data_IF_540211414072
#
_entry.id   IF_540211414072
#
_cell.length_a   1.000
_cell.length_b   1.000
_cell.length_c   1.000
_cell.angle_alpha   90.00
_cell.angle_beta   90.00
_cell.angle_gamma   90.00
#
_symmetry.space_group_name_H-M   'P 1'
#
loop_
_entity.id
_entity.type
_entity.pdbx_description
1 polymer ?
#
# COMPACT_ATOMS: atom_id res chain seq x y z
N UNK A 1 -12.34 13.00 2.65
CA UNK A 1 -12.06 10.94 3.17
C UNK A 1 -13.45 10.65 2.78
N UNK A 2 -13.56 9.43 1.75
CA UNK A 2 -14.42 9.07 1.54
C UNK A 2 -14.72 7.82 2.67
N UNK A 3 -15.74 7.76 3.46
CA UNK A 3 -15.65 6.55 4.07
C UNK A 3 -16.81 5.50 3.41
N UNK A 4 -15.96 4.27 3.42
CA UNK A 4 -17.36 3.15 2.81
C UNK A 4 -17.50 1.82 3.83
N UNK A 5 -18.35 1.15 3.33
CA UNK A 5 -18.89 -0.22 4.10
C UNK A 5 -17.35 -0.97 4.59
N UNK A 6 -16.49 -0.90 4.00
CA UNK A 6 -14.74 -1.52 4.07
C UNK A 6 -14.47 -0.91 5.26
N UNK A 7 -13.99 0.37 5.41
CA UNK A 7 -13.80 0.80 6.68
C UNK A 7 -14.76 0.44 7.88
N UNK A 8 -16.01 0.25 7.89
CA UNK A 8 -16.68 0.04 9.13
C UNK A 8 -16.51 -1.21 9.60
N UNK A 9 -15.29 -2.32 8.87
CA UNK A 9 -15.13 -3.68 9.47
C UNK A 9 -14.61 -4.06 10.53
N UNK A 10 -13.74 -4.63 10.96
CA UNK A 10 -13.75 -4.63 11.84
C UNK A 10 -12.02 -5.75 11.68
N UNK A 11 -12.25 -6.02 10.09
CA UNK A 11 -10.74 -6.58 9.42
C UNK A 11 -10.21 -5.30 8.89
N UNK A 12 -10.58 -4.20 9.04
CA UNK A 12 -10.19 -2.68 8.59
C UNK A 12 -9.13 -2.11 9.78
N UNK A 13 -8.39 -1.39 9.33
CA UNK A 13 -7.42 -0.44 10.66
C UNK A 13 -6.86 0.28 9.88
N UNK A 14 -6.94 1.98 10.03
CA UNK A 14 -6.97 3.09 9.36
C UNK A 14 -5.77 3.60 10.24
N UNK A 15 -4.75 3.85 9.67
CA UNK A 15 -3.47 4.10 10.23
C UNK A 15 -3.55 5.80 9.68
N UNK A 16 -2.76 6.62 11.16
CA UNK A 16 -2.94 8.07 10.63
C UNK A 16 -1.34 8.68 10.89
N UNK A 17 -0.95 9.43 9.62
CA UNK A 17 0.28 10.60 10.74
C UNK A 17 -0.48 11.78 11.01
N UNK A 18 -0.25 11.98 12.50
CA UNK A 18 -0.11 13.66 12.64
C UNK A 18 0.96 14.11 12.62
N UNK A 19 1.24 15.95 12.72
CA UNK A 19 1.60 16.95 13.13
C UNK A 19 1.07 17.93 13.61
N UNK A 20 1.59 17.88 14.97
CA UNK A 20 0.58 19.36 15.22
C UNK A 20 -0.59 18.98 15.91
N UNK A 21 -0.35 17.48 16.52
CA UNK A 21 -2.10 17.35 16.62
C UNK A 21 -2.99 17.27 15.50
N UNK A 22 -2.58 17.46 14.52
CA UNK A 22 -3.40 17.73 12.85
C UNK A 22 -3.13 16.31 12.60
N UNK A 23 -4.33 15.49 11.92
CA UNK A 23 -3.90 14.23 11.22
C UNK A 23 -3.84 15.09 9.68
N UNK A 24 -2.83 14.42 9.09
CA UNK A 24 -1.50 15.16 8.27
C UNK A 24 -1.43 14.26 7.15
N UNK A 25 -1.61 12.85 7.12
CA UNK A 25 -1.67 11.82 6.08
C UNK A 25 -2.33 10.82 6.80
N UNK A 26 -3.22 9.72 5.98
CA UNK A 26 -3.89 8.90 6.31
C UNK A 26 -3.96 7.42 5.39
N UNK A 27 -3.83 6.38 5.26
CA UNK A 27 -3.75 4.97 4.74
C UNK A 27 -4.41 3.85 5.53
N UNK A 28 -5.54 3.38 4.62
CA UNK A 28 -6.31 1.91 5.31
C UNK A 28 -6.07 0.86 4.72
N UNK A 29 -5.60 -0.58 6.41
CA UNK A 29 -5.80 -1.40 5.75
C UNK A 29 -6.86 -2.37 5.81
N UNK A 30 -6.82 -3.22 4.71
CA UNK A 30 -8.64 -3.83 4.39
C UNK A 30 -8.20 -5.33 4.49
N UNK A 31 -8.01 -6.00 5.58
CA UNK A 31 -7.78 -7.46 5.69
C UNK A 31 -9.28 -8.10 4.79
N UNK A 32 -8.65 -9.21 4.23
CA UNK A 32 -9.93 -10.05 3.89
C UNK A 32 -10.75 -10.23 4.71
N UNK A 33 -12.26 -10.47 4.22
CA UNK A 33 -13.67 -10.46 4.47
C UNK A 33 -14.65 -11.36 3.90
N UNK A 34 -15.30 -11.55 4.66
CA UNK A 34 -16.88 -12.28 3.43
C UNK A 34 -17.59 -11.27 2.55
N UNK A 35 -17.41 -9.92 2.28
CA UNK A 35 -17.45 -9.58 1.27
C UNK A 35 -16.08 -8.71 0.55
N UNK A 36 -15.16 -9.59 0.70
CA UNK A 36 -13.82 -9.61 -0.24
C UNK A 36 -13.16 -7.89 0.02
N UNK A 37 -12.84 -7.45 -1.46
CA UNK A 37 -12.42 -6.79 -1.09
C UNK A 37 -12.84 -5.49 -2.06
N UNK A 38 -12.39 -3.76 -1.66
CA UNK A 38 -13.03 -2.78 -3.02
C UNK A 38 -13.01 -2.95 -3.82
N UNK A 39 -11.23 -3.48 -4.39
CA UNK A 39 -10.65 -3.65 -5.70
C UNK A 39 -11.11 -4.57 -6.39
N UNK A 40 -11.84 -5.84 -5.50
CA UNK A 40 -12.66 -7.03 -6.39
C UNK A 40 -13.68 -6.15 -7.37
N UNK A 41 -14.32 -5.15 -7.31
CA UNK A 41 -15.25 -4.54 -8.08
C UNK A 41 -14.81 -4.61 -9.94
N UNK A 42 -13.43 -4.32 -9.76
CA UNK A 42 -12.87 -3.91 -10.92
C UNK A 42 -12.15 -4.96 -11.44
N UNK A 43 -10.90 -5.63 -10.61
CA UNK A 43 -9.70 -6.31 -10.56
C UNK A 43 -10.18 -8.11 -10.22
N UNK A 44 -9.96 -8.60 -11.10
CA UNK A 44 -9.57 -10.15 -10.68
C UNK A 44 -8.29 -10.42 -9.76
N UNK A 45 -8.81 -11.07 -8.61
CA UNK A 45 -7.75 -11.10 -7.67
C UNK A 45 -7.44 -13.16 -7.51
N UNK A 46 -7.83 -13.58 -8.41
CA UNK A 46 -7.85 -14.97 -9.00
C UNK A 46 -5.99 -15.36 -8.91
N UNK A 47 -5.70 -14.70 -9.28
CA UNK A 47 -3.84 -15.01 -9.73
C UNK A 47 -3.11 -14.72 -8.36
N UNK A 48 -3.67 -14.06 -7.28
CA UNK A 48 -3.03 -13.51 -6.34
C UNK A 48 -3.77 -14.44 -5.05
N UNK A 49 -4.95 -14.78 -5.44
CA UNK A 49 -5.35 -16.27 -4.68
C UNK A 49 -4.45 -17.27 -4.21
N UNK A 50 -4.40 -17.59 -5.79
CA UNK A 50 -3.72 -19.06 -6.09
C UNK A 50 -2.38 -18.97 -5.41
N UNK A 51 -1.95 -18.17 -4.77
CA UNK A 51 -0.57 -17.89 -3.97
C UNK A 51 -0.96 -18.15 -2.82
N UNK A 52 -0.15 -18.43 -2.19
CA UNK A 52 -0.04 -18.93 -0.22
C UNK A 52 0.23 -17.55 0.29
N UNK A 53 -0.20 -17.14 1.80
CA UNK A 53 -0.45 -16.29 2.30
C UNK A 53 -1.44 -14.97 2.23
N UNK A 54 -1.84 -14.49 3.19
CA UNK A 54 -2.70 -13.43 3.37
C UNK A 54 -2.71 -12.11 2.62
N UNK A 55 -4.15 -11.74 2.13
CA UNK A 55 -3.69 -10.99 0.94
C UNK A 55 -4.60 -9.66 2.29
N UNK A 56 -4.32 -8.16 1.65
CA UNK A 56 -4.61 -7.24 2.54
C UNK A 56 -4.77 -6.00 0.91
N UNK A 57 -6.10 -5.30 1.04
CA UNK A 57 -5.52 -3.94 -0.07
C UNK A 57 -5.48 -2.86 0.78
N UNK A 58 -4.42 -2.03 0.16
CA UNK A 58 -3.98 -0.87 0.98
C UNK A 58 -4.86 0.30 0.19
N UNK A 59 -6.21 1.14 1.09
CA UNK A 59 -6.66 2.01 0.76
C UNK A 59 -6.54 3.34 0.91
N UNK A 60 -7.31 4.08 0.83
CA UNK A 60 -7.73 6.03 0.93
C UNK A 60 -6.21 6.33 1.74
N UNK A 61 -5.31 6.00 1.00
CA UNK A 61 -4.10 6.73 0.97
C UNK A 61 -4.18 8.39 0.58
N UNK A 62 -4.36 9.00 1.55
CA UNK A 62 -4.22 10.61 1.72
C UNK A 62 -2.76 11.21 2.14
N UNK A 63 -2.27 12.01 1.52
CA UNK A 63 -1.91 13.29 2.38
C UNK A 63 -2.07 14.49 1.99
N UNK A 64 -2.40 14.97 3.21
CA UNK A 64 -2.57 16.56 3.31
C UNK A 64 -1.39 17.69 2.77
N UNK A 65 -2.25 18.60 1.70
CA UNK A 65 -1.51 19.36 0.18
C UNK A 65 -0.48 19.93 0.63
N UNK A 66 -0.11 20.49 2.33
CA UNK A 66 1.14 21.12 2.50
C UNK A 66 2.12 19.98 2.47
N UNK A 67 1.78 18.61 2.64
CA UNK A 67 2.96 18.03 2.65
C UNK A 67 3.29 17.22 1.50
N UNK A 68 2.59 17.23 0.27
CA UNK A 68 2.76 16.26 -1.00
C UNK A 68 4.15 16.37 -1.05
N UNK A 69 4.92 17.35 -1.26
CA UNK A 69 5.51 17.88 -1.90
C UNK A 69 7.31 18.10 -1.38
N UNK A 70 6.59 17.13 -0.02
CA UNK A 70 8.37 17.46 1.25
C UNK A 70 8.95 16.40 1.06
N UNK A 71 9.26 15.56 -0.47
CA UNK A 71 10.22 14.36 -0.29
C UNK A 71 9.66 12.93 0.07
N UNK A 72 8.12 12.80 0.49
CA UNK A 72 7.56 11.66 1.22
C UNK A 72 7.82 11.92 2.41
N UNK A 73 8.10 13.01 3.29
CA UNK A 73 8.44 12.85 4.72
C UNK A 73 7.04 12.40 5.52
N UNK A 74 5.57 12.15 4.88
CA UNK A 74 4.70 12.07 5.48
C UNK A 74 4.46 10.60 4.57
N UNK A 75 4.29 10.21 3.49
CA UNK A 75 4.04 9.33 2.76
C UNK A 75 4.90 8.30 3.31
N UNK A 76 6.40 7.76 3.27
CA UNK A 76 7.03 6.56 3.50
C UNK A 76 7.36 5.97 4.97
N UNK A 77 7.05 7.29 5.69
CA UNK A 77 6.83 6.50 7.36
C UNK A 77 5.65 5.79 7.42
N UNK A 78 4.63 6.49 6.99
CA UNK A 78 3.42 6.15 7.26
C UNK A 78 3.01 4.19 6.24
N UNK A 79 3.73 4.50 4.87
CA UNK A 79 4.08 2.99 4.28
C UNK A 79 4.91 2.05 4.93
N UNK A 80 6.06 2.29 5.60
CA UNK A 80 6.47 1.72 6.53
C UNK A 80 5.86 1.18 7.64
N UNK A 81 5.04 1.90 8.39
CA UNK A 81 4.75 1.66 9.16
C UNK A 81 3.06 0.71 9.26
N UNK A 82 2.59 1.00 7.83
CA UNK A 82 1.90 -0.33 7.61
C UNK A 82 2.11 -1.71 7.22
N UNK A 83 3.72 -1.73 6.36
CA UNK A 83 4.29 -2.61 6.14
C UNK A 83 4.68 -3.67 7.14
N UNK A 84 5.55 -2.72 8.20
CA UNK A 84 5.76 -3.53 9.39
C UNK A 84 4.60 -4.01 10.16
N UNK A 85 3.30 -3.49 10.61
CA UNK A 85 2.00 -3.49 10.77
C UNK A 85 1.40 -5.16 10.36
N UNK A 86 1.22 -4.58 9.09
CA UNK A 86 0.49 -5.83 8.25
C UNK A 86 1.36 -6.91 8.71
N UNK A 87 2.48 -6.78 7.86
CA UNK A 87 3.09 -8.12 8.48
C UNK A 87 4.05 -8.80 9.91
N UNK A 88 3.67 -8.25 10.77
CA UNK A 88 4.06 -8.61 12.46
C UNK A 88 2.57 -8.89 13.14
N UNK A 89 1.50 -8.31 12.73
CA UNK A 89 0.62 -8.70 13.23
C UNK A 89 -1.11 -9.53 12.68
N UNK A 90 -0.76 -9.03 11.10
CA UNK A 90 -1.36 -10.44 10.18
C UNK A 90 -0.89 -11.23 9.19
N UNK A 91 0.43 -11.73 9.33
CA UNK A 91 0.99 -12.29 8.47
C UNK A 91 1.01 -12.24 6.96
N UNK A 92 0.45 -11.13 6.65
CA UNK A 92 -0.01 -10.37 5.55
C UNK A 92 1.45 -10.44 4.39
N UNK A 93 0.57 -11.54 3.48
CA UNK A 93 1.98 -11.78 2.65
C UNK A 93 1.39 -10.80 1.22
N UNK A 94 0.73 -10.65 1.19
CA UNK A 94 0.09 -10.02 -0.21
C UNK A 94 -0.81 -8.63 -0.49
N UNK A 95 0.28 -7.72 -0.59
CA UNK A 95 -0.68 -6.69 -1.05
C UNK A 95 -1.12 -5.86 -2.10
N UNK A 96 -2.34 -5.41 -2.35
CA UNK A 96 -3.04 -5.22 -3.35
C UNK A 96 -3.83 -3.57 -3.53
N UNK A 97 -3.70 -2.57 -4.44
CA UNK A 97 -3.75 -1.51 -4.83
C UNK A 97 -4.74 -1.42 -5.51
N UNK A 98 -5.42 -0.14 -5.79
CA UNK A 98 -5.97 0.32 -7.06
C UNK A 98 -5.91 1.66 -6.99
N UNK A 99 -4.85 2.21 -8.03
CA UNK A 99 -4.64 3.10 -7.91
C UNK A 99 -4.64 4.49 -8.94
N UNK A 100 -4.56 5.52 -9.34
CA UNK A 100 -5.01 6.62 -10.51
C UNK A 100 -3.55 6.04 -11.23
N UNK A 101 -3.63 5.79 -12.46
CA UNK A 101 -2.70 5.53 -13.53
C UNK A 101 -1.36 6.16 -13.37
N UNK A 102 -1.10 7.63 -13.15
CA UNK A 102 -0.26 8.36 -13.03
C UNK A 102 0.71 8.02 -11.80
N UNK A 103 -0.27 7.80 -10.90
CA UNK A 103 0.65 6.84 -9.36
C UNK A 103 1.63 5.86 -9.50
N UNK A 104 0.85 4.63 -10.37
CA UNK A 104 1.58 3.88 -11.09
C UNK A 104 2.62 3.80 -11.18
N UNK A 105 3.52 4.56 -11.73
CA UNK A 105 4.61 4.67 -12.36
C UNK A 105 6.02 5.13 -11.06
N UNK A 106 5.06 5.29 -9.82
CA UNK A 106 5.69 5.31 -8.27
C UNK A 106 6.02 3.90 -7.83
N UNK A 107 5.06 3.38 -7.66
CA UNK A 107 4.84 1.65 -7.40
C UNK A 107 5.50 0.70 -7.86
N UNK A 108 5.50 0.73 -9.25
CA UNK A 108 6.26 -0.48 -10.03
C UNK A 108 7.86 0.37 -9.80
N UNK A 109 8.69 1.18 -10.19
CA UNK A 109 9.85 0.85 -10.59
C UNK A 109 10.27 0.77 -8.63
N UNK A 110 9.89 1.61 -7.75
CA UNK A 110 10.32 2.31 -6.71
C UNK A 110 10.22 1.39 -5.47
N UNK A 111 8.58 0.75 -5.64
CA UNK A 111 7.80 -0.53 -4.64
C UNK A 111 8.22 -1.80 -5.24
N UNK A 112 8.30 -2.20 -6.28
CA UNK A 112 8.45 -3.29 -7.05
C UNK A 112 6.46 -3.83 -6.92
N UNK A 113 5.44 -3.36 -7.52
CA UNK A 113 4.15 -3.58 -7.16
C UNK A 113 4.31 -4.03 -8.82
N UNK A 114 3.53 -5.03 -9.31
CA UNK A 114 3.17 -5.65 -10.36
C UNK A 114 1.79 -5.70 -10.66
N UNK A 115 1.54 -4.96 -12.49
CA UNK A 115 0.09 -4.88 -12.24
C UNK A 115 -0.49 -6.35 -12.20
N UNK A 116 -1.73 -6.01 -11.67
CA UNK A 116 -2.57 -7.44 -11.88
C UNK A 116 -3.26 -7.16 -13.67
N UNK A 117 -2.67 -9.22 -14.01
CA UNK A 117 -3.21 -8.85 -15.66
C UNK A 117 -4.44 -9.21 -15.92
N UNK A 118 -4.92 -8.09 -17.01
CA UNK A 118 -6.21 -7.93 -17.95
C UNK A 118 -7.19 -7.00 -16.94
N UNK A 119 -7.08 -5.91 -16.86
CA UNK A 119 -7.89 -4.67 -17.58
C UNK A 119 -7.25 -3.72 -17.88
N UNK A 120 -7.28 -2.90 -18.71
CA UNK A 120 -7.11 -1.59 -19.11
C UNK A 120 -8.20 -0.46 -17.80
N UNK A 121 -7.62 0.34 -17.52
CA UNK A 121 -8.13 1.01 -16.59
C UNK A 121 -9.29 1.44 -16.69
N UNK A 122 -9.93 0.90 -15.29
CA UNK A 122 -11.53 0.52 -15.47
C UNK A 122 -12.20 1.48 -14.23
N UNK A 123 -12.99 2.36 -15.00
CA UNK A 123 -13.34 3.27 -13.91
C UNK A 123 -14.20 2.40 -12.77
N UNK A 124 -13.10 3.19 -11.48
CA UNK A 124 -13.35 3.07 -9.93
C UNK A 124 -14.22 3.55 -9.31
N UNK A 125 -15.07 3.56 -9.09
CA UNK A 125 -16.44 4.22 -8.22
C UNK A 125 -15.85 4.75 -6.86
N UNK A 126 -14.91 4.32 -6.43
CA UNK A 126 -14.06 4.45 -4.93
C UNK A 126 -13.12 5.88 -5.29
N UNK A 127 -12.78 5.61 -6.51
CA UNK A 127 -11.58 6.90 -7.05
C UNK A 127 -12.15 8.01 -7.68
N UNK A 128 -13.23 8.53 -7.55
CA UNK A 128 -13.99 9.74 -7.98
C UNK A 128 -14.38 9.17 -9.71
N UNK A 129 -14.76 7.83 -10.14
CA UNK A 129 -14.99 7.75 -11.19
C UNK A 129 -13.39 7.75 -12.21
N UNK A 130 -12.48 7.70 -11.57
CA UNK A 130 -11.50 8.08 -12.59
C UNK A 130 -10.99 6.55 -12.91
N UNK A 131 -9.91 6.27 -13.86
CA UNK A 131 -9.52 4.81 -14.52
C UNK A 131 -8.53 4.95 -13.34
N UNK A 132 -8.26 3.65 -12.89
CA UNK A 132 -7.21 2.62 -12.06
C UNK A 132 -6.90 1.84 -12.71
N UNK A 133 -5.91 1.57 -12.00
CA UNK A 133 -4.88 0.57 -12.49
C UNK A 133 -4.72 -0.43 -10.73
N UNK A 134 -4.77 -1.71 -11.02
CA UNK A 134 -4.57 -2.49 -9.91
C UNK A 134 -3.48 -3.33 -10.50
N UNK A 135 -2.71 -3.28 -8.33
CA UNK A 135 -1.33 -3.63 -8.91
C UNK A 135 -0.71 -4.71 -7.73
N UNK A 136 -0.26 -5.55 -7.36
CA UNK A 136 -0.45 -6.12 -5.87
C UNK A 136 1.60 -6.52 -5.56
N UNK A 137 1.97 -6.61 -5.00
CA UNK A 137 3.41 -7.06 -4.38
C UNK A 137 2.77 -8.04 -3.63
N UNK A 138 4.18 -9.09 -3.25
CA UNK A 138 4.64 -10.13 -2.70
C UNK A 138 5.73 -9.65 -1.70
N UNK A 139 4.93 -9.91 -0.22
CA UNK A 139 6.34 -8.75 0.69
C UNK A 139 7.39 -10.11 0.97
N UNK A 140 6.51 -11.29 1.36
CA UNK A 140 7.67 -12.05 1.04
C UNK A 140 9.21 -11.91 0.37
N UNK A 141 8.54 -11.80 -0.88
CA UNK A 141 9.96 -11.36 -1.85
C UNK A 141 10.26 -9.89 -2.33
N UNK A 142 9.52 -9.34 -1.83
CA UNK A 142 9.59 -7.44 -1.99
C UNK A 142 11.36 -7.37 -1.55
N UNK A 143 11.91 -7.68 -0.33
CA UNK A 143 13.18 -7.54 0.41
C UNK A 143 14.19 -8.15 -0.84
N UNK A 144 14.09 -8.77 -0.99
CA UNK A 144 15.27 -9.41 -2.12
C UNK A 144 14.99 -8.73 -3.41
N UNK A 145 13.95 -8.63 -3.97
CA UNK A 145 14.32 -7.88 -4.93
C UNK A 145 14.41 -6.38 -4.83
N UNK A 146 13.91 -5.81 -3.88
CA UNK A 146 14.53 -4.09 -3.10
C UNK A 146 16.24 -4.46 -2.84
N UNK A 147 16.87 -5.39 -2.44
CA UNK A 147 17.86 -5.75 -2.03
C UNK A 147 18.94 -5.39 -3.31
N UNK A 148 18.48 -6.49 -4.30
CA UNK A 148 19.14 -6.27 -5.92
C UNK A 148 19.69 -5.11 -5.96
N UNK A 149 17.83 -4.09 -6.62
CA UNK A 149 17.62 -3.02 -6.88
C UNK A 149 18.38 -1.56 -6.65
N UNK A 150 18.44 -2.12 -5.39
CA UNK A 150 19.26 -0.74 -4.62
C UNK A 150 20.64 -1.21 -4.14
N UNK A 151 21.27 -2.43 -4.77
CA UNK A 151 22.50 -2.97 -4.17
C UNK A 151 23.52 -1.38 -4.87
N UNK A 152 24.46 -1.13 -3.85
CA UNK A 152 25.55 0.26 -4.40
C UNK A 152 25.07 1.48 -3.86
N UNK A 153 24.30 1.61 -3.61
CA UNK A 153 22.92 3.30 -3.36
C UNK A 153 23.42 3.65 -1.73
N UNK A 154 23.29 4.85 -1.47
CA UNK A 154 24.14 5.38 -0.15
C UNK A 154 22.76 4.96 0.62
N UNK A 155 22.95 5.12 2.16
CA UNK A 155 21.39 4.32 3.00
C UNK A 155 20.22 5.75 2.71
N UNK A 156 20.43 7.03 2.34
CA UNK A 156 19.74 7.94 2.31
C UNK A 156 19.07 7.81 0.71
N UNK A 157 19.08 6.70 0.04
CA UNK A 157 18.95 6.60 -1.46
C UNK A 157 18.65 5.35 -1.41
N UNK A 158 18.51 4.40 -0.42
CA UNK A 158 17.95 2.93 -0.86
C UNK A 158 16.65 2.55 0.33
N UNK A 159 16.19 2.02 -0.51
CA UNK A 159 14.88 1.85 -0.35
C UNK A 159 14.79 0.59 0.61
N UNK A 160 15.36 -0.41 0.19
CA UNK A 160 15.78 -1.34 1.05
C UNK A 160 16.34 -1.45 2.05
N UNK A 161 17.39 -0.44 2.74
CA UNK A 161 17.85 0.15 3.93
C UNK A 161 16.50 0.53 4.63
N UNK A 162 15.78 1.30 3.92
CA UNK A 162 14.88 2.32 4.79
C UNK A 162 13.79 1.11 5.26
N UNK A 163 12.90 0.49 4.22
CA UNK A 163 11.73 -1.04 4.08
C UNK A 163 12.21 -1.70 5.64
N UNK A 164 13.78 -2.55 4.83
CA UNK A 164 14.07 -3.80 5.20
C UNK A 164 15.14 -3.54 6.53
N UNK A 165 16.08 -2.58 7.18
CA UNK A 165 16.78 -3.05 7.82
C UNK A 165 16.87 -2.10 8.82
N UNK A 166 15.62 -0.71 8.41
CA UNK A 166 15.62 0.19 9.89
C UNK A 166 14.62 -0.35 10.22
N UNK A 167 14.31 -0.01 11.68
CA UNK A 167 12.96 -0.27 12.13
C UNK A 167 12.35 1.00 12.57
N UNK A 168 11.07 1.16 12.96
CA UNK A 168 10.34 2.83 13.64
C UNK A 168 10.34 2.08 14.81
N UNK A 169 10.49 3.17 15.79
CA UNK A 169 10.61 3.33 16.82
C UNK A 169 9.66 3.06 17.68
N UNK A 170 8.61 2.34 18.17
CA UNK A 170 7.19 1.85 19.17
C UNK A 170 6.57 1.30 17.97
N UNK A 171 6.93 0.32 17.51
CA UNK A 171 5.88 -0.67 16.86
C UNK A 171 5.89 -1.80 17.78
N UNK A 172 5.28 -2.04 19.01
CA UNK A 172 5.09 -2.57 20.14
C UNK A 172 4.11 -3.66 20.06
#
# INVERSE_FOLDING_TARGET
>A
MRVTVYHALPTTTTLCAKFDDQVVGTLSLIRESAIGFPLQRIFDLTGVREKEGNIAEVSALAVHPRFRRTGGTILFPLMKFMYEYCTTFFDTRHLVIAVNPRHIEMYEPLLFFKRLTANAAANYDLVHAAPAVGASIDLKHAPETMRKAYAGKANNRNLHHYFCETKLPNIQ
#
